data_IF_855253682979
#
_entry.id   IF_855253682979
#
_cell.length_a   1.000
_cell.length_b   1.000
_cell.length_c   1.000
_cell.angle_alpha   90.00
_cell.angle_beta   90.00
_cell.angle_gamma   90.00
#
_symmetry.space_group_name_H-M   'P 1'
#
loop_
_entity.id
_entity.type
_entity.pdbx_description
1 polymer ?
#
# COMPACT_ATOMS: atom_id res chain seq x y z
N UNK A 1 -0.27 -20.40 -2.32
CA UNK A 1 -0.25 -19.12 -1.19
C UNK A 1 0.25 -18.09 -1.52
N UNK A 2 -0.49 -17.33 -1.22
CA UNK A 2 -0.46 -15.47 -2.15
C UNK A 2 -0.12 -14.67 -1.11
N UNK A 3 0.79 -13.64 -0.88
CA UNK A 3 1.18 -13.15 0.72
C UNK A 3 2.37 -12.09 -0.43
N UNK A 4 2.70 -11.22 0.56
CA UNK A 4 3.38 -9.69 0.45
C UNK A 4 4.60 -10.41 0.27
N UNK A 5 5.61 -10.07 -0.03
CA UNK A 5 7.41 -10.52 -0.55
C UNK A 5 7.77 -10.55 0.48
N UNK A 6 7.85 -9.48 1.23
CA UNK A 6 8.32 -8.76 2.80
C UNK A 6 8.05 -9.68 3.79
N UNK A 7 6.92 -10.68 3.63
CA UNK A 7 6.25 -11.53 4.86
C UNK A 7 7.11 -12.87 4.42
N UNK A 8 7.67 -13.29 3.47
CA UNK A 8 8.25 -14.17 3.22
C UNK A 8 9.56 -14.56 4.57
N UNK A 9 9.85 -14.20 4.94
CA UNK A 9 10.63 -14.64 6.08
C UNK A 9 9.89 -15.43 7.19
N UNK A 10 8.68 -14.82 7.45
CA UNK A 10 7.51 -15.28 8.36
C UNK A 10 6.88 -16.80 7.70
N UNK A 11 7.06 -17.14 6.45
CA UNK A 11 6.70 -18.53 6.19
C UNK A 11 7.66 -19.67 6.77
N UNK A 12 7.34 -20.31 7.77
CA UNK A 12 7.76 -21.74 8.19
C UNK A 12 7.20 -22.57 7.20
N UNK A 13 8.16 -23.32 6.12
CA UNK A 13 7.98 -23.93 5.03
C UNK A 13 8.10 -25.33 5.72
N UNK A 14 9.08 -25.63 7.20
CA UNK A 14 9.45 -26.75 7.49
C UNK A 14 8.07 -27.22 8.11
N UNK A 15 7.61 -26.29 8.93
CA UNK A 15 6.18 -27.04 9.83
C UNK A 15 5.14 -27.04 8.93
N UNK A 16 5.06 -26.56 7.42
CA UNK A 16 3.99 -26.86 6.78
C UNK A 16 4.38 -28.36 5.92
N UNK A 17 5.41 -28.70 5.71
CA UNK A 17 6.12 -30.06 4.89
C UNK A 17 6.11 -31.20 6.18
N UNK A 18 6.09 -30.66 7.79
CA UNK A 18 6.12 -31.68 8.13
C UNK A 18 5.02 -32.17 9.07
N UNK A 19 3.28 -31.51 8.49
CA UNK A 19 2.41 -31.71 8.43
C UNK A 19 1.80 -32.01 7.58
N UNK A 20 2.76 -32.30 6.29
CA UNK A 20 2.36 -33.12 5.10
C UNK A 20 3.01 -34.61 4.99
N UNK A 21 3.37 -34.42 5.85
CA UNK A 21 5.19 -35.87 5.78
C UNK A 21 4.11 -36.98 5.09
N UNK A 22 2.82 -37.54 5.23
CA UNK A 22 2.36 -38.46 5.11
C UNK A 22 1.26 -38.60 3.55
N UNK A 23 1.90 -37.40 2.70
CA UNK A 23 1.41 -37.15 1.85
C UNK A 23 2.21 -37.50 0.80
N UNK A 24 1.90 -37.99 0.01
CA UNK A 24 2.51 -38.48 -0.84
C UNK A 24 3.58 -37.41 -2.24
N UNK A 25 2.97 -36.62 -2.63
CA UNK A 25 3.64 -35.28 -3.01
C UNK A 25 3.32 -34.21 -2.67
N UNK A 26 4.00 -33.52 -1.74
CA UNK A 26 4.03 -31.64 -1.80
C UNK A 26 4.39 -30.76 -2.19
N UNK A 27 3.90 -29.91 -2.92
CA UNK A 27 4.88 -28.76 -3.52
C UNK A 27 4.05 -27.07 -2.68
N UNK A 28 4.70 -26.06 -2.67
CA UNK A 28 4.48 -24.91 -1.97
C UNK A 28 4.66 -24.09 -3.40
N UNK A 29 3.51 -23.50 -3.64
CA UNK A 29 3.32 -22.76 -4.81
C UNK A 29 3.10 -21.36 -3.99
N UNK A 30 3.94 -20.43 -4.37
CA UNK A 30 4.09 -19.36 -3.85
C UNK A 30 3.55 -18.35 -5.09
N UNK A 31 2.68 -17.71 -4.66
CA UNK A 31 2.14 -16.10 -5.82
C UNK A 31 2.51 -14.53 -4.50
N UNK A 32 3.92 -14.28 -4.99
CA UNK A 32 3.78 -12.98 -4.20
C UNK A 32 3.22 -11.88 -4.85
N UNK A 33 2.32 -11.54 -3.62
CA UNK A 33 1.86 -9.83 -3.97
C UNK A 33 3.14 -9.04 -3.96
N UNK A 34 3.44 -8.62 -5.32
CA UNK A 34 4.30 -8.25 -5.80
C UNK A 34 3.24 -6.58 -5.70
N UNK A 35 3.61 -5.85 -4.69
CA UNK A 35 3.23 -4.42 -4.25
C UNK A 35 3.73 -4.06 -5.86
N UNK A 36 2.97 -3.44 -6.79
CA UNK A 36 3.27 -2.65 -7.76
C UNK A 36 3.59 -1.57 -6.68
N UNK A 37 4.81 -1.11 -6.67
CA UNK A 37 5.57 0.21 -6.78
C UNK A 37 4.80 1.09 -7.34
N UNK A 38 3.75 1.62 -7.35
CA UNK A 38 2.92 2.53 -7.66
C UNK A 38 3.77 4.18 -7.92
N UNK A 39 4.82 3.65 -9.04
CA UNK A 39 5.51 5.07 -9.35
C UNK A 39 4.42 5.49 -9.97
N UNK A 40 4.20 6.96 -9.37
CA UNK A 40 3.32 7.76 -10.08
C UNK A 40 3.73 8.25 -11.09
N UNK A 41 3.02 7.85 -12.25
CA UNK A 41 3.63 7.30 -13.41
C UNK A 41 4.59 8.40 -13.92
N UNK A 42 5.39 8.72 -14.45
CA UNK A 42 6.74 9.77 -14.66
C UNK A 42 6.92 10.84 -13.80
N UNK A 43 7.97 11.19 -13.59
CA UNK A 43 8.41 12.04 -11.92
C UNK A 43 8.10 13.38 -12.85
N UNK A 44 7.20 13.92 -13.88
CA UNK A 44 7.27 15.04 -14.34
C UNK A 44 6.19 15.81 -13.61
N UNK A 45 6.11 16.54 -12.85
CA UNK A 45 5.13 17.72 -11.94
C UNK A 45 4.86 17.14 -10.41
N UNK A 46 5.04 16.16 -10.15
CA UNK A 46 5.19 15.71 -8.40
C UNK A 46 5.65 16.81 -7.74
N UNK A 47 6.95 17.61 -8.11
CA UNK A 47 7.29 19.19 -7.81
C UNK A 47 6.02 19.96 -7.26
N UNK A 48 5.37 20.17 -8.63
CA UNK A 48 4.25 21.09 -8.34
C UNK A 48 2.72 20.57 -7.73
N UNK A 49 2.88 19.54 -7.41
CA UNK A 49 1.51 18.99 -6.81
C UNK A 49 1.37 19.85 -5.63
N UNK A 50 0.25 19.74 -4.85
CA UNK A 50 -0.38 20.32 -3.55
C UNK A 50 -0.18 18.49 -3.17
N UNK A 51 -0.14 18.75 -2.29
CA UNK A 51 -0.06 17.13 -0.83
C UNK A 51 -1.50 16.87 -1.02
N UNK A 52 -2.94 17.43 -1.77
CA UNK A 52 -3.77 16.54 -2.25
C UNK A 52 -4.28 16.27 -3.17
N UNK A 53 -3.48 17.08 -4.48
CA UNK A 53 -3.21 16.47 -5.76
C UNK A 53 -2.65 14.83 -5.81
N UNK A 54 -1.50 14.52 -4.74
CA UNK A 54 -0.86 14.02 -4.35
C UNK A 54 -1.47 12.70 -3.90
N UNK A 55 -2.28 12.80 -2.75
CA UNK A 55 -3.15 11.56 -2.18
C UNK A 55 -4.39 10.87 -3.45
N UNK A 56 -4.93 12.21 -3.99
CA UNK A 56 -5.87 11.92 -4.85
C UNK A 56 -5.00 10.95 -5.80
N UNK A 57 -3.61 11.14 -6.88
CA UNK A 57 -3.39 10.65 -7.33
C UNK A 57 -2.78 9.85 -7.27
N UNK A 58 -2.39 9.33 -5.86
CA UNK A 58 -2.39 7.81 -5.11
C UNK A 58 -3.41 7.03 -5.04
N UNK A 59 -4.64 7.38 -4.82
CA UNK A 59 -5.45 6.46 -4.76
C UNK A 59 -6.17 6.14 -5.71
N UNK A 60 -6.07 7.05 -6.42
CA UNK A 60 -6.71 6.74 -8.39
C UNK A 60 -5.76 5.45 -8.52
N UNK A 61 -4.35 5.76 -8.05
CA UNK A 61 -3.39 4.42 -9.04
C UNK A 61 -3.69 3.45 -8.36
N UNK A 62 -4.81 3.40 -6.87
CA UNK A 62 -5.02 1.78 -6.03
C UNK A 62 -5.95 1.93 -6.29
N UNK A 63 -6.72 2.33 -7.34
CA UNK A 63 -8.07 1.93 -7.87
C UNK A 63 -9.23 2.16 -7.29
N UNK A 64 -9.56 3.48 -5.77
CA UNK A 64 -10.56 3.33 -5.44
C UNK A 64 -11.61 4.03 -5.86
N UNK A 65 -12.85 4.17 -4.85
CA UNK A 65 -13.90 4.64 -5.56
C UNK A 65 -13.85 5.99 -5.30
N UNK A 66 -14.47 6.62 -6.26
CA UNK A 66 -14.57 8.52 -6.35
C UNK A 66 -14.80 8.72 -5.33
N UNK A 67 -16.22 7.90 -4.74
CA UNK A 67 -16.96 8.64 -2.97
C UNK A 67 -15.59 7.86 -1.77
N UNK A 68 -15.19 7.48 -2.16
CA UNK A 68 -14.27 6.78 -1.05
C UNK A 68 -13.35 8.20 -0.94
N UNK A 69 -12.41 8.62 -2.09
CA UNK A 69 -11.20 9.52 -2.49
C UNK A 69 -11.80 10.96 -1.96
N UNK A 70 -13.26 11.28 -2.18
CA UNK A 70 -13.70 12.29 -1.51
C UNK A 70 -13.77 12.63 -0.12
N UNK A 71 -14.29 11.26 0.64
CA UNK A 71 -14.24 11.35 1.68
C UNK A 71 -12.95 11.43 2.06
N UNK A 72 -11.98 10.77 1.80
CA UNK A 72 -10.69 10.85 2.29
C UNK A 72 -9.81 11.88 2.09
N UNK A 73 -9.98 12.93 1.23
CA UNK A 73 -9.42 14.12 0.67
C UNK A 73 -10.10 15.13 1.77
N UNK A 74 -11.45 14.80 2.16
CA UNK A 74 -12.03 15.85 3.08
C UNK A 74 -11.61 15.60 4.19
N UNK A 75 -11.03 14.21 5.03
CA UNK A 75 -10.55 14.42 5.95
C UNK A 75 -8.86 14.58 5.72
N UNK A 76 -8.50 14.76 4.82
CA UNK A 76 -6.80 15.00 4.50
C UNK A 76 -6.75 16.69 4.70
N UNK A 77 -7.85 17.40 4.25
CA UNK A 77 -7.99 18.87 4.15
C UNK A 77 -8.18 19.20 5.49
N UNK A 78 -8.76 18.08 6.75
CA UNK A 78 -9.20 18.67 7.94
C UNK A 78 -7.70 18.53 8.29
N UNK A 79 -6.52 17.46 8.45
CA UNK A 79 -5.93 16.99 9.49
C UNK A 79 -4.87 17.78 8.75
N UNK A 80 -4.28 18.17 7.14
CA UNK A 80 -3.75 19.40 6.85
C UNK A 80 -3.84 20.68 7.56
N UNK A 81 -5.06 21.09 7.19
CA UNK A 81 -5.34 22.74 8.08
C UNK A 81 -4.87 22.60 9.47
N UNK A 82 -4.82 21.48 10.23
CA UNK A 82 -4.75 21.59 11.80
C UNK A 82 -2.87 21.77 11.71
N UNK A 83 -2.47 20.97 10.92
CA UNK A 83 -1.13 21.09 11.45
C UNK A 83 -0.29 23.02 10.55
N UNK A 84 -1.18 23.40 9.77
CA UNK A 84 -0.99 24.48 9.31
C UNK A 84 -0.65 25.70 10.64
N UNK A 85 -1.62 25.53 11.48
CA UNK A 85 -1.95 25.76 13.40
C UNK A 85 -1.04 26.37 13.89
N UNK A 86 0.61 25.42 13.81
CA UNK A 86 1.55 25.28 14.67
C UNK A 86 3.16 26.16 14.25
N UNK A 87 2.69 26.74 13.20
CA UNK A 87 4.04 27.55 13.22
C UNK A 87 4.29 28.95 12.99
N UNK A 88 3.20 29.41 13.87
CA UNK A 88 3.00 31.25 13.78
C UNK A 88 2.77 31.51 15.38
N UNK A 89 3.46 30.78 16.43
CA UNK A 89 4.24 31.52 17.47
C UNK A 89 5.88 30.60 17.77
N UNK A 90 6.68 31.22 17.25
CA UNK A 90 8.20 30.86 17.46
C UNK A 90 9.27 32.53 17.00
#
# INVERSE_FOLDING_TARGET
>A
LTFPRDDEPLLDERAILEHFKDAFEVKIQKHYLTSKRSRLGDAAGVETMTPLELLETYWVSEELAGEEIDLLLGLAKEVLADEVGDEVTG
#
